data_IF_180386514285
#
_entry.id   IF_180386514285
#
_cell.length_a   1.000
_cell.length_b   1.000
_cell.length_c   1.000
_cell.angle_alpha   90.00
_cell.angle_beta   90.00
_cell.angle_gamma   90.00
#
_symmetry.space_group_name_H-M   'P 1'
#
loop_
_entity.id
_entity.type
_entity.pdbx_description
1 polymer ?
#
# COMPACT_ATOMS: atom_id res chain seq x y z
N UNK A 1 14.52 -21.76 -30.39
CA UNK A 1 13.80 -21.29 -28.78
C UNK A 1 12.34 -21.50 -29.13
N UNK A 2 11.69 -22.12 -27.97
CA UNK A 2 10.02 -23.13 -27.69
C UNK A 2 9.54 -21.57 -27.03
N UNK A 3 8.36 -21.08 -27.86
CA UNK A 3 7.61 -19.90 -27.40
C UNK A 3 7.43 -20.29 -25.68
N UNK A 4 7.84 -21.36 -25.44
CA UNK A 4 7.27 -21.00 -24.06
C UNK A 4 8.79 -20.94 -23.06
N UNK A 5 9.35 -20.73 -23.28
CA UNK A 5 11.27 -20.62 -23.03
C UNK A 5 11.34 -18.81 -23.42
N UNK A 6 10.54 -18.73 -24.05
CA UNK A 6 10.43 -16.86 -24.45
C UNK A 6 9.27 -16.28 -23.47
N UNK A 7 8.17 -16.65 -22.91
CA UNK A 7 7.47 -16.45 -22.11
C UNK A 7 7.76 -16.43 -20.50
N UNK A 8 8.84 -17.15 -20.10
CA UNK A 8 9.26 -17.43 -18.88
C UNK A 8 10.52 -16.67 -18.90
N UNK A 9 11.35 -16.11 -20.11
CA UNK A 9 12.07 -15.24 -19.78
C UNK A 9 11.73 -13.79 -19.51
N UNK A 10 10.44 -13.28 -19.79
CA UNK A 10 10.08 -12.39 -19.62
C UNK A 10 8.90 -12.47 -19.00
N UNK A 11 8.55 -13.42 -17.96
CA UNK A 11 8.30 -13.52 -16.74
C UNK A 11 9.32 -13.28 -15.79
N UNK A 12 10.87 -13.30 -15.92
CA UNK A 12 11.87 -13.41 -15.37
C UNK A 12 12.09 -11.82 -14.89
N UNK A 13 12.21 -11.03 -16.47
CA UNK A 13 12.51 -9.87 -16.46
C UNK A 13 11.37 -8.80 -15.60
N UNK A 14 10.09 -9.11 -16.08
CA UNK A 14 8.71 -8.67 -15.29
C UNK A 14 8.68 -9.10 -13.60
N UNK A 15 9.44 -9.89 -12.95
CA UNK A 15 9.66 -10.26 -11.33
C UNK A 15 10.48 -9.12 -11.49
N UNK A 16 12.01 -9.58 -11.37
CA UNK A 16 12.78 -8.73 -11.63
C UNK A 16 12.77 -7.16 -11.34
N UNK A 17 11.63 -6.27 -11.96
CA UNK A 17 11.85 -5.28 -12.27
C UNK A 17 10.46 -4.89 -11.19
N UNK A 18 9.58 -5.81 -10.84
CA UNK A 18 8.70 -5.63 -9.69
C UNK A 18 9.09 -6.06 -8.79
N UNK A 19 10.16 -6.53 -8.02
CA UNK A 19 10.97 -6.65 -6.81
C UNK A 19 11.50 -5.11 -6.72
N UNK A 20 12.55 -4.50 -7.61
CA UNK A 20 12.95 -2.94 -7.69
C UNK A 20 11.35 -1.78 -7.28
N UNK A 21 10.87 -2.20 -7.66
CA UNK A 21 9.19 -1.75 -8.12
C UNK A 21 8.83 -1.71 -6.25
N UNK A 22 9.12 -2.94 -5.68
CA UNK A 22 8.40 -3.07 -4.42
C UNK A 22 9.54 -2.25 -3.40
N UNK A 23 11.10 -2.54 -4.00
CA UNK A 23 12.38 -2.52 -2.92
C UNK A 23 11.65 -0.41 -2.44
N UNK A 24 11.72 -0.05 -3.98
CA UNK A 24 11.27 1.51 -3.68
C UNK A 24 10.29 1.45 -2.99
N UNK A 25 8.73 1.16 -3.19
CA UNK A 25 7.65 1.30 -2.36
C UNK A 25 8.22 1.02 -0.75
N UNK A 26 8.76 0.07 -0.01
CA UNK A 26 9.28 -0.53 0.77
C UNK A 26 10.22 0.70 1.69
N UNK A 27 10.87 1.51 0.86
CA UNK A 27 11.91 2.56 1.23
C UNK A 27 10.69 4.19 1.24
N UNK A 28 10.07 4.31 0.09
CA UNK A 28 8.89 4.92 0.67
C UNK A 28 7.88 4.64 2.09
N UNK A 29 7.66 4.12 2.68
CA UNK A 29 6.89 3.41 3.51
C UNK A 29 7.70 3.61 4.54
N UNK A 30 8.41 3.47 4.93
CA UNK A 30 9.95 2.88 5.79
C UNK A 30 10.64 4.78 6.16
N UNK A 31 10.39 5.73 5.17
CA UNK A 31 10.46 6.54 5.88
C UNK A 31 9.53 7.49 6.67
N UNK A 32 9.68 8.49 7.56
CA UNK A 32 8.72 8.69 8.63
C UNK A 32 8.01 9.91 7.69
N UNK A 33 7.82 10.02 6.58
CA UNK A 33 7.11 10.74 5.36
C UNK A 33 6.76 10.23 4.62
N UNK A 34 5.33 9.93 4.45
CA UNK A 34 5.54 9.67 3.08
C UNK A 34 5.41 10.06 1.90
N UNK A 35 5.86 10.01 1.14
CA UNK A 35 5.83 11.30 -1.00
C UNK A 35 4.63 10.54 -1.56
N UNK A 36 2.98 10.84 -1.07
CA UNK A 36 2.30 10.55 -2.18
C UNK A 36 2.05 10.29 -3.44
N UNK A 37 2.82 11.23 -4.00
CA UNK A 37 2.59 11.11 -5.70
C UNK A 37 3.86 10.22 -5.97
N UNK A 38 5.00 10.04 -4.48
CA UNK A 38 6.36 8.79 -5.13
C UNK A 38 5.23 7.54 -5.17
N UNK A 39 4.61 7.12 -4.06
CA UNK A 39 3.87 6.02 -3.60
C UNK A 39 3.08 5.81 -4.88
N UNK A 40 2.29 6.86 -5.54
CA UNK A 40 1.20 6.26 -6.31
C UNK A 40 2.04 6.14 -7.63
N UNK A 41 2.57 6.38 -8.56
CA UNK A 41 3.93 6.63 -9.66
C UNK A 41 4.13 5.12 -9.24
N UNK A 42 4.99 4.93 -7.62
CA UNK A 42 5.38 2.83 -7.44
C UNK A 42 4.08 1.96 -8.01
N UNK A 43 3.04 2.52 -7.08
CA UNK A 43 1.36 1.67 -7.45
C UNK A 43 0.70 1.39 -8.85
N UNK A 44 1.02 2.41 -9.68
CA UNK A 44 0.36 2.58 -10.74
C UNK A 44 1.77 1.67 -11.42
N UNK A 45 3.18 1.50 -11.47
CA UNK A 45 3.89 0.55 -11.82
C UNK A 45 3.70 -0.46 -11.60
N UNK A 46 3.69 -1.14 -10.31
CA UNK A 46 3.31 -2.48 -9.98
C UNK A 46 2.04 -2.56 -10.37
N UNK A 47 0.96 -1.97 -10.41
CA UNK A 47 -0.29 -2.63 -10.96
C UNK A 47 -0.10 -2.68 -12.63
N UNK A 48 0.74 -2.17 -13.15
CA UNK A 48 0.80 -2.13 -14.82
C UNK A 48 2.18 -3.46 -15.14
N UNK A 49 2.86 -3.72 -14.12
CA UNK A 49 3.87 -5.06 -14.00
C UNK A 49 3.10 -6.46 -13.41
N UNK A 50 2.22 -6.41 -12.30
CA UNK A 50 1.23 -7.19 -12.45
C UNK A 50 0.56 -7.90 -13.08
N UNK A 51 -0.29 -6.72 -14.33
CA UNK A 51 -1.20 -7.22 -15.34
C UNK A 51 -0.35 -7.91 -16.38
N UNK A 52 0.88 -7.13 -16.21
CA UNK A 52 1.90 -7.84 -17.64
C UNK A 52 1.95 -9.46 -17.14
N UNK A 53 2.15 -9.30 -15.91
CA UNK A 53 2.36 -10.83 -15.22
C UNK A 53 1.51 -12.18 -15.38
N UNK A 54 0.34 -11.50 -14.76
CA UNK A 54 -0.71 -12.36 -15.37
C UNK A 54 -1.25 -12.62 -16.74
N UNK A 55 -1.13 -11.61 -17.60
CA UNK A 55 -1.18 -12.28 -19.51
C UNK A 55 -0.07 -13.10 -19.50
N UNK A 56 1.40 -12.71 -18.99
CA UNK A 56 2.06 -14.09 -19.34
C UNK A 56 1.87 -15.04 -18.70
N UNK A 57 1.74 -15.44 -17.88
CA UNK A 57 0.92 -16.77 -16.99
C UNK A 57 -0.33 -17.32 -17.49
N UNK A 58 -1.10 -16.48 -17.87
CA UNK A 58 -2.26 -17.11 -18.79
C UNK A 58 -2.03 -17.77 -20.37
N UNK A 59 -0.80 -16.86 -20.86
CA UNK A 59 -0.08 -17.83 -22.27
C UNK A 59 0.58 -18.66 -21.78
N UNK A 60 1.65 -18.92 -20.57
CA UNK A 60 2.28 -19.99 -20.16
C UNK A 60 1.29 -21.31 -20.36
N UNK A 61 0.10 -21.09 -19.29
CA UNK A 61 -1.06 -22.28 -19.34
C UNK A 61 -1.38 -22.81 -20.42
N UNK A 62 -1.38 -21.49 -21.40
CA UNK A 62 -2.06 -22.50 -23.03
C UNK A 62 -1.44 -22.87 -23.74
N UNK A 63 0.21 -22.41 -23.67
CA UNK A 63 1.27 -23.07 -24.39
C UNK A 63 1.79 -24.54 -23.51
N UNK A 64 1.47 -24.77 -22.11
CA UNK A 64 1.64 -26.44 -21.91
C UNK A 64 0.73 -26.95 -22.07
N UNK A 65 1.59 -28.01 -23.10
CA UNK A 65 0.88 -29.44 -23.31
C UNK A 65 0.94 -30.58 -22.35
N UNK A 66 0.18 -31.04 -21.79
CA UNK A 66 0.61 -31.86 -20.44
C UNK A 66 1.11 -33.54 -21.03
N UNK A 67 0.98 -33.32 -22.59
CA UNK A 67 1.84 -34.66 -23.37
C UNK A 67 3.44 -34.53 -23.73
N UNK A 68 3.75 -33.01 -23.83
CA UNK A 68 4.86 -32.94 -23.49
C UNK A 68 5.93 -32.96 -22.39
N UNK A 69 6.77 -34.04 -22.78
CA UNK A 69 8.05 -33.79 -21.23
C UNK A 69 8.80 -32.74 -21.74
N UNK A 70 8.60 -31.96 -19.94
CA UNK A 70 9.27 -30.82 -19.70
C UNK A 70 10.66 -30.93 -20.29
N UNK A 71 11.82 -30.09 -20.50
CA UNK A 71 12.96 -30.09 -20.95
C UNK A 71 13.21 -29.83 -19.60
N UNK A 72 14.86 -30.24 -19.07
CA UNK A 72 15.22 -30.12 -17.28
C UNK A 72 14.98 -28.27 -16.95
N UNK A 73 15.75 -27.56 -18.55
CA UNK A 73 15.94 -26.47 -18.12
C UNK A 73 14.42 -25.48 -18.28
N UNK A 74 13.74 -25.99 -18.68
CA UNK A 74 12.24 -25.05 -18.33
C UNK A 74 11.78 -25.50 -16.80
N UNK A 75 11.90 -26.68 -16.29
CA UNK A 75 12.04 -26.91 -14.81
C UNK A 75 12.60 -25.94 -13.97
N UNK A 76 14.01 -26.03 -14.19
CA UNK A 76 14.52 -24.81 -13.41
C UNK A 76 14.20 -23.19 -13.67
N UNK A 77 14.25 -23.10 -14.82
CA UNK A 77 13.84 -21.95 -14.64
C UNK A 77 12.25 -21.43 -14.05
N UNK A 78 11.67 -22.47 -14.30
CA UNK A 78 10.15 -22.00 -13.59
C UNK A 78 10.25 -22.51 -11.97
N UNK A 79 10.88 -23.04 -11.58
CA UNK A 79 11.70 -23.21 -9.84
C UNK A 79 11.99 -21.57 -9.55
N UNK A 80 12.89 -21.35 -10.27
CA UNK A 80 13.68 -19.79 -10.31
C UNK A 80 12.49 -18.85 -10.50
N UNK A 81 11.63 -18.86 -11.10
CA UNK A 81 10.28 -17.92 -11.30
C UNK A 81 9.29 -17.95 -9.73
N UNK A 82 8.87 -19.44 -9.44
CA UNK A 82 7.82 -19.49 -8.25
C UNK A 82 8.70 -19.20 -6.86
N UNK A 83 10.34 -19.44 -6.61
CA UNK A 83 10.75 -19.13 -5.69
C UNK A 83 11.03 -17.34 -5.73
N UNK A 84 11.15 -16.46 -7.05
CA UNK A 84 11.32 -14.90 -7.47
C UNK A 84 9.85 -14.37 -6.76
N UNK A 85 8.42 -15.46 -7.07
CA UNK A 85 7.03 -15.08 -6.80
C UNK A 85 6.94 -14.89 -5.36
N UNK A 86 7.33 -16.29 -4.89
CA UNK A 86 7.26 -16.43 -3.47
C UNK A 86 7.68 -14.69 -2.26
N UNK A 87 9.09 -15.01 -2.74
CA UNK A 87 10.13 -13.72 -2.02
C UNK A 87 9.14 -12.69 -2.30
N UNK A 88 8.51 -12.10 -3.86
CA UNK A 88 7.56 -11.11 -3.87
C UNK A 88 6.54 -10.89 -2.94
N UNK A 89 5.75 -12.33 -2.75
CA UNK A 89 4.89 -12.26 -2.07
C UNK A 89 4.96 -11.88 -0.35
N UNK A 90 6.32 -12.41 -0.15
CA UNK A 90 6.28 -11.78 1.35
C UNK A 90 6.84 -10.35 1.25
N UNK A 91 7.42 -9.36 0.38
CA UNK A 91 8.08 -8.45 0.28
C UNK A 91 6.45 -7.39 0.54
N UNK A 92 5.69 -8.14 -0.04
CA UNK A 92 4.54 -7.25 -0.21
C UNK A 92 3.46 -7.22 0.98
N UNK A 93 3.61 -8.76 1.63
CA UNK A 93 2.90 -8.73 3.07
C UNK A 93 4.04 -7.97 3.95
N UNK A 94 4.79 -7.42 3.75
CA UNK A 94 6.05 -6.68 4.72
C UNK A 94 5.36 -5.16 4.31
N UNK A 95 5.72 -4.61 2.99
CA UNK A 95 4.91 -3.57 2.87
C UNK A 95 3.56 -3.05 3.16
N UNK A 96 2.54 -3.98 3.43
CA UNK A 96 1.31 -4.00 4.27
C UNK A 96 1.40 -3.75 5.33
N UNK A 97 2.14 -4.28 6.19
CA UNK A 97 2.37 -4.27 7.33
C UNK A 97 3.26 -2.81 8.03
N UNK A 98 4.02 -2.08 6.73
CA UNK A 98 4.11 -0.74 6.90
C UNK A 98 3.04 0.35 6.65
N UNK A 99 2.19 -0.35 5.84
CA UNK A 99 1.06 1.13 5.42
C UNK A 99 -0.11 1.03 6.84
N UNK A 100 -0.09 -0.53 7.48
CA UNK A 100 -0.99 -0.66 8.46
C UNK A 100 -0.64 0.64 9.61
N UNK A 101 0.88 0.03 9.75
CA UNK A 101 1.47 1.00 11.14
C UNK A 101 1.51 2.51 10.60
N UNK A 102 1.34 3.20 9.47
CA UNK A 102 2.10 4.48 8.92
C UNK A 102 -0.02 4.85 9.05
N UNK A 103 -0.94 4.16 9.12
CA UNK A 103 -2.25 4.39 9.15
C UNK A 103 -2.55 4.72 10.41
N UNK A 104 -2.30 4.09 11.58
CA UNK A 104 -2.16 4.10 13.33
C UNK A 104 -1.63 5.24 13.69
N UNK A 105 -0.16 5.51 12.81
CA UNK A 105 0.26 6.76 13.51
C UNK A 105 -0.66 8.10 12.59
N UNK A 106 -1.15 8.10 11.70
CA UNK A 106 -1.86 9.10 11.45
C UNK A 106 -2.70 9.20 11.88
N UNK A 107 -3.92 7.99 12.33
CA UNK A 107 -4.82 8.04 13.00
C UNK A 107 -5.03 8.69 14.42
N UNK A 108 -3.35 8.33 15.15
CA UNK A 108 -3.23 8.66 16.22
C UNK A 108 -2.86 10.29 16.60
N UNK A 109 -1.91 10.97 15.20
CA UNK A 109 -1.59 12.32 14.88
C UNK A 109 -3.35 12.78 14.44
N UNK A 110 -4.19 12.54 14.19
CA UNK A 110 -5.44 12.71 13.86
C UNK A 110 -6.17 13.54 15.06
N UNK A 111 -6.16 12.34 16.16
CA UNK A 111 -6.74 12.24 16.86
C UNK A 111 -6.56 13.64 18.20
N UNK A 112 -4.96 13.84 17.90
CA UNK A 112 -4.58 15.20 18.62
C UNK A 112 -5.00 16.36 18.18
N UNK A 113 -4.75 16.49 16.79
CA UNK A 113 -4.94 17.69 16.27
C UNK A 113 -6.54 18.25 16.22
N UNK A 114 -7.35 16.95 16.27
CA UNK A 114 -8.61 17.04 16.27
C UNK A 114 -9.07 18.37 17.40
N UNK A 115 -9.97 19.07 17.07
CA UNK A 115 -10.04 20.26 17.92
C UNK A 115 -11.20 19.92 18.71
N UNK A 116 -10.82 19.80 20.27
CA UNK A 116 -11.47 19.20 21.05
C UNK A 116 -12.33 20.70 21.20
N UNK A 117 -14.00 20.39 20.82
CA UNK A 117 -14.85 20.99 20.96
C UNK A 117 -14.90 21.82 22.18
N UNK A 118 -14.19 22.69 22.58
CA UNK A 118 -14.00 23.63 23.66
C UNK A 118 -15.58 23.96 22.88
N UNK A 119 -16.45 24.17 24.12
CA UNK A 119 -18.07 24.61 23.84
C UNK A 119 -17.52 26.04 24.40
N UNK A 120 -17.32 26.76 23.30
CA UNK A 120 -16.76 28.47 23.44
C UNK A 120 -16.87 29.03 24.81
N UNK A 121 -16.11 28.90 25.90
CA UNK A 121 -16.09 29.22 27.29
C UNK A 121 -16.05 30.96 27.49
N UNK A 122 -15.25 31.60 26.21
CA UNK A 122 -15.45 32.48 26.75
C UNK A 122 -15.71 33.25 24.77
N UNK A 123 -16.57 34.14 24.80
CA UNK A 123 -16.88 34.74 23.06
C UNK A 123 -15.86 35.63 23.05
N UNK A 124 -15.88 36.25 21.87
CA UNK A 124 -15.23 37.28 21.01
C UNK A 124 -14.76 38.35 21.97
N UNK A 125 -15.57 38.48 22.67
CA UNK A 125 -15.52 39.98 23.76
C UNK A 125 -15.30 39.49 24.94
N UNK A 126 -14.55 37.89 25.67
CA UNK A 126 -13.73 37.63 26.65
C UNK A 126 -14.74 37.55 27.55
N UNK A 127 -16.19 37.40 27.31
CA UNK A 127 -17.81 36.89 28.27
C UNK A 127 -17.77 35.54 28.38
N UNK A 128 -17.67 34.92 29.81
CA UNK A 128 -18.49 33.84 29.64
C UNK A 128 -19.73 33.41 28.95
N UNK A 129 -19.97 32.73 28.37
CA UNK A 129 -21.19 32.63 27.97
C UNK A 129 -22.31 31.64 28.70
N UNK A 130 -22.43 32.38 30.19
CA UNK A 130 -23.32 31.85 31.20
C UNK A 130 -24.68 32.81 30.58
N UNK A 131 -25.46 31.75 29.46
CA UNK A 131 -26.78 32.55 28.91
C UNK A 131 -27.73 31.54 30.03
N UNK A 132 -27.75 32.82 31.01
CA UNK A 132 -28.83 33.31 31.62
C UNK A 132 -30.08 32.34 32.50
N UNK A 133 -29.96 31.72 33.73
CA UNK A 133 -31.23 30.85 33.94
C UNK A 133 -31.66 31.07 35.47
N UNK A 134 -32.06 31.77 35.75
CA UNK A 134 -32.39 32.20 37.11
C UNK A 134 -31.51 33.11 38.00
N UNK A 135 -32.50 33.72 38.95
CA UNK A 135 -33.30 34.52 39.03
C UNK A 135 -33.83 35.97 39.60
N UNK A 136 -34.25 37.11 39.51
CA UNK A 136 -34.07 37.96 40.32
C UNK A 136 -34.81 38.25 41.84
N UNK A 137 -33.49 38.65 42.06
CA UNK A 137 -33.93 39.09 44.01
C UNK A 137 -33.28 40.46 43.76
N UNK A 138 -33.89 41.63 43.63
CA UNK A 138 -33.79 42.72 44.42
C UNK A 138 -34.16 42.81 45.73
N UNK A 139 -32.77 43.54 46.25
CA UNK A 139 -32.83 43.52 47.53
C UNK A 139 -32.91 45.28 47.42
N UNK A 140 -34.42 45.70 48.08
CA UNK A 140 -34.08 47.02 48.43
C UNK A 140 -34.19 47.39 50.22
N UNK A 141 -33.41 48.39 50.05
CA UNK A 141 -33.05 49.31 50.83
C UNK A 141 -33.95 49.49 52.02
#
# INVERSE_FOLDING_TARGET
MSRLSEILDQMTVVLNDLKTVMDAEQQQLSVGHINGSALQRITEDKSSLLATLDYLEQQRRAEQDPRRSANDEIVERWQTITEKTQHLRDLNQHNGWLLEGQIVRNQQALEVLKPHQEPGLYGADGQTSSSRLAGGKKISI
#
